data_IF_963958198498
#
_entry.id   IF_963958198498
#
_cell.length_a   1.000
_cell.length_b   1.000
_cell.length_c   1.000
_cell.angle_alpha   90.00
_cell.angle_beta   90.00
_cell.angle_gamma   90.00
#
_symmetry.space_group_name_H-M   'P 1'
#
loop_
_entity.id
_entity.type
_entity.pdbx_description
1 polymer ?
#
# COMPACT_ATOMS: atom_id res chain seq x y z
N UNK A 1 -9.10 13.24 -3.46
CA UNK A 1 -10.30 13.76 -3.11
C UNK A 1 -10.74 13.43 -2.23
N UNK A 2 -11.89 13.94 -1.57
CA UNK A 2 -13.05 13.93 -0.84
C UNK A 2 -13.39 12.25 -0.99
N UNK A 3 -14.35 12.22 -1.84
CA UNK A 3 -14.89 11.02 -2.22
C UNK A 3 -14.32 9.82 -2.14
N UNK A 4 -13.15 9.79 -2.95
CA UNK A 4 -12.27 8.70 -2.58
C UNK A 4 -12.04 8.37 -0.89
N UNK A 5 -12.04 9.04 -0.16
CA UNK A 5 -11.93 9.31 1.14
C UNK A 5 -12.84 8.51 2.08
N UNK A 6 -14.33 9.03 1.72
CA UNK A 6 -15.33 7.98 1.77
C UNK A 6 -16.08 6.84 1.46
N UNK A 7 -15.65 6.64 0.20
CA UNK A 7 -15.43 5.58 -0.45
C UNK A 7 -14.27 4.53 -0.02
N UNK A 8 -13.07 4.57 0.52
CA UNK A 8 -12.79 3.92 1.00
C UNK A 8 -13.04 3.80 2.79
N UNK A 9 -12.99 4.57 3.12
CA UNK A 9 -14.20 4.19 4.48
C UNK A 9 -15.49 2.90 4.47
N UNK A 10 -16.09 3.36 3.39
CA UNK A 10 -16.97 2.80 2.96
C UNK A 10 -16.51 0.86 2.89
N UNK A 11 -15.63 1.02 2.19
CA UNK A 11 -14.88 -0.27 1.66
C UNK A 11 -13.84 -1.09 3.31
N UNK A 12 -13.57 -0.08 3.77
CA UNK A 12 -12.89 -0.74 4.94
C UNK A 12 -14.17 -0.94 6.01
N UNK A 13 -15.61 -1.05 6.21
CA UNK A 13 -16.59 -0.97 6.84
C UNK A 13 -17.34 -2.47 6.37
N UNK A 14 -17.30 -2.41 5.08
CA UNK A 14 -18.13 -3.35 4.52
C UNK A 14 -16.80 -4.64 4.31
N UNK A 15 -15.65 -4.52 4.56
CA UNK A 15 -14.44 -5.87 4.58
C UNK A 15 -14.59 -6.11 5.90
N UNK A 16 -14.94 -4.83 7.41
CA UNK A 16 -14.54 -5.59 8.34
C UNK A 16 -16.03 -6.37 9.19
N UNK A 17 -17.01 -6.15 8.35
CA UNK A 17 -18.46 -6.95 8.64
C UNK A 17 -18.34 -8.16 7.57
N UNK A 18 -17.22 -8.44 7.06
CA UNK A 18 -16.94 -10.35 6.30
C UNK A 18 -17.55 -9.77 5.02
N UNK A 19 -17.85 -9.08 4.76
CA UNK A 19 -18.62 -8.67 2.97
C UNK A 19 -17.48 -8.32 2.05
N UNK A 20 -16.42 -8.57 2.10
CA UNK A 20 -15.35 -8.26 1.33
C UNK A 20 -15.85 -8.42 -0.58
N UNK A 21 -16.73 -9.10 -0.75
CA UNK A 21 -17.44 -9.20 -1.98
C UNK A 21 -17.92 -7.94 -2.59
N UNK A 22 -18.74 -7.25 -1.80
CA UNK A 22 -19.25 -5.92 -1.84
C UNK A 22 -18.75 -4.86 -2.09
N UNK A 23 -17.42 -4.44 -1.24
CA UNK A 23 -16.35 -4.02 -1.15
C UNK A 23 -15.36 -3.68 -2.86
N UNK A 24 -15.30 -5.29 -2.97
CA UNK A 24 -14.35 -5.21 -4.44
C UNK A 24 -15.42 -5.03 -5.50
N UNK A 25 -16.69 -5.29 -5.78
CA UNK A 25 -18.08 -5.21 -6.41
C UNK A 25 -18.03 -3.38 -6.43
N UNK A 26 -17.72 -2.59 -5.39
CA UNK A 26 -17.48 -0.71 -5.42
C UNK A 26 -16.76 -0.65 -6.55
N UNK A 27 -15.65 -1.59 -6.15
CA UNK A 27 -14.12 -0.82 -6.71
C UNK A 27 -13.90 -1.24 -8.32
N UNK A 28 -14.37 -2.25 -8.87
CA UNK A 28 -14.73 -2.57 -10.13
C UNK A 28 -15.59 -1.83 -10.90
N UNK A 29 -16.84 -1.48 -9.99
CA UNK A 29 -17.83 -0.68 -11.08
C UNK A 29 -17.51 0.43 -11.21
N UNK A 30 -16.76 1.28 -10.09
CA UNK A 30 -15.53 2.30 -10.35
C UNK A 30 -14.80 2.29 -11.39
N UNK A 31 -14.09 0.89 -11.53
CA UNK A 31 -12.64 1.54 -12.56
C UNK A 31 -13.46 0.71 -14.18
N UNK A 32 -14.70 0.11 -14.04
CA UNK A 32 -15.61 0.20 -14.99
C UNK A 32 -15.97 1.69 -16.11
N UNK A 33 -16.96 1.82 -15.06
CA UNK A 33 -17.17 3.02 -15.37
C UNK A 33 -16.44 4.16 -15.65
N UNK A 34 -15.06 4.68 -15.05
CA UNK A 34 -13.96 4.92 -15.21
C UNK A 34 -13.36 5.03 -16.99
N UNK A 35 -12.93 3.67 -17.12
CA UNK A 35 -12.91 2.93 -18.08
C UNK A 35 -13.29 3.79 -19.35
N UNK A 36 -14.87 3.41 -19.29
CA UNK A 36 -15.98 3.52 -20.09
C UNK A 36 -16.09 5.66 -20.35
N UNK A 37 -15.76 5.83 -19.41
CA UNK A 37 -15.89 7.42 -19.26
C UNK A 37 -14.55 8.07 -20.20
N UNK A 38 -13.67 7.65 -19.98
CA UNK A 38 -12.21 8.42 -20.28
C UNK A 38 -11.87 7.62 -22.23
N UNK A 39 -12.64 6.57 -22.33
CA UNK A 39 -13.01 6.04 -23.31
C UNK A 39 -13.76 7.14 -24.19
N UNK A 40 -14.78 7.60 -24.08
CA UNK A 40 -15.78 8.66 -24.70
C UNK A 40 -15.04 10.10 -24.33
N UNK A 41 -14.66 10.25 -23.38
CA UNK A 41 -13.37 11.70 -23.33
C UNK A 41 -12.29 11.85 -24.65
N UNK A 42 -11.80 10.73 -24.90
CA UNK A 42 -10.57 10.64 -25.41
C UNK A 42 -10.95 10.31 -27.24
N UNK A 43 -11.63 9.44 -27.34
CA UNK A 43 -12.37 8.93 -28.88
C UNK A 43 -13.38 10.01 -29.21
N UNK A 44 -14.17 10.55 -28.36
CA UNK A 44 -15.36 11.79 -28.58
C UNK A 44 -16.45 11.39 -29.26
N UNK A 45 -16.79 9.70 -29.37
CA UNK A 45 -17.94 9.40 -30.11
C UNK A 45 -19.13 10.13 -29.94
N UNK A 46 -19.08 11.39 -29.51
CA UNK A 46 -20.40 12.44 -29.34
C UNK A 46 -20.12 13.87 -28.60
N UNK A 47 -19.78 14.55 -28.68
CA UNK A 47 -18.91 15.80 -28.88
C UNK A 47 -19.49 17.00 -27.37
N UNK A 48 -20.09 15.88 -26.23
CA UNK A 48 -21.12 16.54 -25.20
C UNK A 48 -19.87 16.70 -24.59
N UNK A 49 -18.44 15.96 -24.01
CA UNK A 49 -17.72 15.66 -22.63
C UNK A 49 -16.52 17.13 -23.28
N UNK A 50 -16.47 17.70 -22.35
CA UNK A 50 -14.63 18.68 -22.60
C UNK A 50 -13.46 17.98 -22.91
N UNK A 51 -12.69 18.11 -24.14
CA UNK A 51 -11.48 17.51 -24.21
C UNK A 51 -10.59 17.65 -23.57
N UNK A 52 -9.41 16.69 -23.37
CA UNK A 52 -7.89 16.87 -22.70
C UNK A 52 -8.10 16.17 -21.27
N UNK A 53 -7.40 17.01 -20.78
CA UNK A 53 -7.62 16.97 -18.92
C UNK A 53 -8.44 17.38 -18.02
N UNK A 54 -9.51 18.56 -18.92
CA UNK A 54 -10.70 18.85 -17.68
C UNK A 54 -11.80 17.75 -18.07
N UNK A 55 -11.76 17.12 -19.51
CA UNK A 55 -12.75 15.64 -19.78
C UNK A 55 -12.42 14.60 -18.81
N UNK A 56 -10.91 14.42 -18.72
CA UNK A 56 -10.63 12.94 -18.15
C UNK A 56 -10.52 13.81 -16.40
N UNK A 57 -10.56 14.70 -15.89
CA UNK A 57 -11.14 14.70 -14.62
C UNK A 57 -12.53 14.77 -14.52
N UNK A 58 -13.58 15.31 -15.03
CA UNK A 58 -14.80 14.65 -14.77
C UNK A 58 -15.17 13.67 -14.65
N UNK A 59 -14.59 12.48 -15.83
CA UNK A 59 -14.71 11.19 -15.96
C UNK A 59 -14.43 10.25 -14.37
N UNK A 60 -13.11 10.93 -14.36
CA UNK A 60 -12.60 10.15 -12.40
C UNK A 60 -13.66 11.03 -11.58
N UNK A 61 -14.44 12.22 -11.26
CA UNK A 61 -15.19 12.73 -10.66
C UNK A 61 -16.38 11.85 -10.69
N UNK A 62 -17.20 11.73 -11.86
CA UNK A 62 -18.44 11.11 -11.97
C UNK A 62 -18.25 9.67 -11.32
N UNK A 63 -17.27 8.99 -11.82
CA UNK A 63 -16.81 7.18 -11.34
C UNK A 63 -16.73 7.33 -10.31
N UNK A 64 -15.78 8.23 -9.39
CA UNK A 64 -16.38 8.26 -7.86
C UNK A 64 -17.84 8.48 -6.99
N UNK A 65 -18.41 9.65 -8.15
CA UNK A 65 -19.71 9.70 -7.39
C UNK A 65 -20.25 8.32 -7.21
N UNK A 66 -20.29 7.52 -8.71
CA UNK A 66 -21.37 6.80 -8.94
C UNK A 66 -20.67 5.16 -8.13
N UNK A 67 -19.77 5.54 -8.11
CA UNK A 67 -19.16 4.48 -7.09
C UNK A 67 -19.80 4.88 -5.15
N UNK A 68 -19.60 6.22 -4.95
CA UNK A 68 -20.09 6.13 -3.45
C UNK A 68 -21.47 5.93 -3.57
N UNK A 69 -23.00 6.07 -4.45
CA UNK A 69 -23.68 5.84 -4.49
C UNK A 69 -23.83 4.21 -4.35
N UNK A 70 -23.49 3.71 -5.08
CA UNK A 70 -23.35 2.28 -5.08
C UNK A 70 -22.50 1.60 -3.45
N UNK A 71 -21.95 1.79 -2.92
CA UNK A 71 -21.07 2.02 -2.00
C UNK A 71 -22.44 2.19 -0.89
N UNK A 72 -22.62 3.29 -0.49
CA UNK A 72 -23.76 4.13 0.20
C UNK A 72 -25.43 2.73 0.07
N UNK A 73 -25.60 2.23 -1.20
CA UNK A 73 -26.69 1.39 -1.43
C UNK A 73 -26.40 0.05 -0.19
N UNK A 74 -25.10 -0.55 -0.76
CA UNK A 74 -24.39 -1.75 -0.32
C UNK A 74 -25.14 -1.45 1.15
N UNK A 75 -24.45 -0.61 1.97
CA UNK A 75 -24.53 -0.32 3.24
C UNK A 75 -26.01 -0.58 3.88
N UNK A 76 -26.63 0.15 3.27
CA UNK A 76 -28.62 -0.13 3.41
C UNK A 76 -28.80 -1.37 3.15
N UNK A 77 -28.00 -2.09 2.34
CA UNK A 77 -28.57 -3.04 1.85
C UNK A 77 -28.29 -4.72 2.75
N UNK A 78 -27.19 -4.28 3.58
CA UNK A 78 -26.77 -4.83 4.78
C UNK A 78 -27.39 -4.64 6.10
N UNK A 79 -28.67 -3.68 5.83
CA UNK A 79 -28.71 -3.40 7.51
C UNK A 79 -28.14 -2.68 8.05
N UNK A 80 -27.07 -1.78 7.51
CA UNK A 80 -26.20 -0.94 8.43
C UNK A 80 -26.68 0.02 8.22
N UNK A 81 -27.48 1.17 9.36
CA UNK A 81 -28.41 2.00 9.17
C UNK A 81 -26.81 3.06 9.90
N UNK A 82 -26.81 4.48 9.08
CA UNK A 82 -26.43 5.40 9.46
C UNK A 82 -27.49 6.52 9.69
N UNK A 83 -27.22 6.14 11.04
CA UNK A 83 -28.04 6.96 12.23
C UNK A 83 -27.28 8.34 12.74
N UNK A 84 -27.89 9.21 12.03
CA UNK A 84 -26.98 10.66 12.13
C UNK A 84 -27.78 11.76 12.86
N UNK A 85 -28.85 11.07 13.86
CA UNK A 85 -29.61 11.77 14.56
C UNK A 85 -29.17 11.26 16.16
N UNK A 86 -28.27 10.35 16.45
CA UNK A 86 -27.95 10.13 17.62
C UNK A 86 -27.12 11.03 18.40
N UNK A 87 -27.40 12.19 18.91
CA UNK A 87 -26.82 13.19 19.53
C UNK A 87 -25.80 12.77 21.04
N UNK A 88 -26.14 11.26 21.15
CA UNK A 88 -25.11 10.80 21.75
C UNK A 88 -23.50 10.69 22.33
N UNK A 89 -23.36 11.24 23.78
CA UNK A 89 -21.65 11.83 24.22
C UNK A 89 -21.06 10.96 23.92
N UNK A 90 -21.48 9.63 23.72
CA UNK A 90 -20.64 7.97 23.44
C UNK A 90 -19.75 8.70 22.02
N UNK A 91 -20.70 9.00 20.58
CA UNK A 91 -20.26 9.60 19.71
C UNK A 91 -19.17 10.10 19.98
N UNK A 92 -18.66 10.90 20.25
CA UNK A 92 -17.20 11.78 20.21
C UNK A 92 -16.28 10.72 20.92
N UNK A 93 -16.74 9.79 22.03
CA UNK A 93 -15.48 8.89 22.50
C UNK A 93 -15.31 7.91 21.59
N UNK A 94 -15.79 7.83 20.63
CA UNK A 94 -15.70 7.13 19.70
C UNK A 94 -14.87 7.29 18.41
N UNK A 95 -15.22 8.63 18.29
CA UNK A 95 -14.47 9.55 17.55
C UNK A 95 -12.51 9.70 17.52
N UNK A 96 -12.60 9.44 19.55
CA UNK A 96 -11.44 9.32 19.84
C UNK A 96 -10.75 8.51 19.90
N UNK A 97 -11.20 7.35 19.78
CA UNK A 97 -10.61 6.04 19.60
C UNK A 97 -10.18 5.77 17.92
N UNK A 98 -11.31 6.00 17.13
CA UNK A 98 -10.60 5.85 15.42
C UNK A 98 -9.37 6.81 15.28
N UNK A 99 -9.70 8.39 16.19
CA UNK A 99 -8.46 9.08 15.97
C UNK A 99 -7.05 8.98 16.30
N UNK A 100 -7.03 7.90 17.48
CA UNK A 100 -5.83 7.51 18.33
C UNK A 100 -5.73 6.16 17.31
N UNK A 101 -6.04 5.76 17.10
CA UNK A 101 -6.09 4.48 15.52
C UNK A 101 -5.45 4.93 14.28
N UNK A 102 -6.40 6.39 13.88
CA UNK A 102 -6.08 6.45 12.22
C UNK A 102 -4.98 7.58 12.17
N UNK A 103 -4.82 8.60 12.92
CA UNK A 103 -3.40 9.70 13.82
C UNK A 103 -2.24 9.12 13.53
N UNK A 104 -1.89 8.07 13.70
CA UNK A 104 -0.94 7.09 13.86
C UNK A 104 -0.37 6.61 12.46
N UNK A 105 -1.22 6.51 11.53
CA UNK A 105 -1.61 5.84 10.29
C UNK A 105 -1.33 6.98 9.58
N UNK A 106 -2.12 7.69 9.36
CA UNK A 106 -1.74 8.92 8.67
C UNK A 106 -0.39 9.27 8.80
N UNK A 107 0.38 10.04 9.94
CA UNK A 107 1.63 10.20 9.97
C UNK A 107 2.58 9.40 9.14
N UNK A 108 2.36 7.88 9.35
CA UNK A 108 3.59 7.05 8.74
C UNK A 108 3.07 7.18 7.19
N UNK A 109 1.75 7.33 6.76
CA UNK A 109 1.56 7.26 5.32
C UNK A 109 1.85 8.74 4.76
N UNK A 110 2.08 10.01 5.25
CA UNK A 110 2.54 11.31 4.89
C UNK A 110 4.02 10.99 5.24
N UNK A 111 4.74 10.95 6.17
CA UNK A 111 6.03 10.37 6.23
C UNK A 111 7.05 9.75 4.92
N UNK A 112 6.00 8.71 4.63
CA UNK A 112 6.49 7.50 3.67
C UNK A 112 6.52 8.52 1.93
N UNK A 113 5.37 9.07 2.01
CA UNK A 113 4.90 10.00 1.01
C UNK A 113 6.18 10.97 0.66
N UNK A 114 6.29 11.69 1.87
CA UNK A 114 7.63 12.56 1.57
C UNK A 114 8.72 12.25 1.06
N UNK A 115 8.81 10.96 2.09
CA UNK A 115 10.38 10.36 1.82
C UNK A 115 10.47 9.94 0.24
N UNK A 116 9.57 9.27 -0.49
CA UNK A 116 9.72 9.15 -1.60
C UNK A 116 10.02 9.93 -2.32
N UNK A 117 9.44 11.29 -1.97
CA UNK A 117 9.80 12.51 -3.02
C UNK A 117 11.36 12.91 -2.79
N UNK A 118 11.71 13.01 -1.35
CA UNK A 118 13.11 13.40 -1.41
C UNK A 118 14.06 11.93 -1.69
N UNK A 119 13.40 11.00 -1.77
CA UNK A 119 14.35 9.64 -2.49
C UNK A 119 14.67 9.72 -3.97
N UNK A 120 12.85 10.50 -4.58
CA UNK A 120 13.36 10.65 -6.10
C UNK A 120 14.02 12.17 -6.63
N UNK A 121 14.37 13.00 -5.50
CA UNK A 121 15.24 13.91 -5.90
C UNK A 121 16.94 13.48 -5.82
N UNK A 122 16.64 12.62 -5.20
CA UNK A 122 18.01 12.28 -4.80
C UNK A 122 18.65 11.13 -6.36
N UNK A 123 17.40 10.15 -6.56
CA UNK A 123 17.75 9.45 -7.63
C UNK A 123 17.97 10.90 -9.31
N UNK A 124 17.09 11.85 -9.17
CA UNK A 124 16.92 12.73 -10.23
C UNK A 124 18.57 12.90 -10.51
N UNK A 125 19.07 13.24 -9.05
CA UNK A 125 21.04 13.86 -9.40
C UNK A 125 21.47 12.29 -10.29
N UNK A 126 21.34 11.46 -10.44
CA UNK A 126 21.65 10.25 -10.85
C UNK A 126 21.63 10.55 -12.46
N UNK A 127 20.93 11.35 -12.94
CA UNK A 127 20.27 11.47 -14.11
C UNK A 127 19.09 10.46 -14.62
N UNK A 128 18.85 11.69 -16.02
CA UNK A 128 17.32 10.70 -16.70
C UNK A 128 17.34 9.34 -16.76
N UNK A 129 18.90 8.88 -17.31
CA UNK A 129 18.35 7.20 -17.33
C UNK A 129 18.13 6.46 -16.42
N UNK A 130 18.77 6.39 -14.72
CA UNK A 130 18.34 6.07 -13.90
C UNK A 130 17.39 6.35 -13.12
N UNK A 131 16.76 7.60 -13.60
CA UNK A 131 15.07 8.08 -13.34
C UNK A 131 14.39 6.97 -14.03
N UNK A 132 14.47 7.25 -14.92
CA UNK A 132 13.68 6.21 -15.86
C UNK A 132 13.88 5.28 -15.93
N UNK A 133 15.06 4.19 -15.65
CA UNK A 133 14.79 2.74 -14.44
C UNK A 133 14.33 2.41 -13.69
N UNK A 134 14.33 3.36 -12.85
CA UNK A 134 13.45 3.41 -11.61
C UNK A 134 12.05 2.96 -12.27
N UNK A 135 11.94 4.46 -12.55
CA UNK A 135 10.07 4.32 -13.18
C UNK A 135 9.82 2.38 -13.55
N UNK A 136 10.55 2.75 -14.33
CA UNK A 136 9.65 0.90 -15.28
C UNK A 136 9.81 0.32 -14.40
N UNK A 137 10.98 -0.28 -13.64
CA UNK A 137 11.50 -1.38 -12.21
C UNK A 137 10.13 -0.98 -11.18
N UNK A 138 9.72 0.28 -10.91
CA UNK A 138 8.91 0.24 -9.88
C UNK A 138 7.71 -0.06 -10.56
N UNK A 139 7.19 0.15 -11.58
CA UNK A 139 5.77 -0.46 -12.64
C UNK A 139 5.56 -1.59 -12.27
N UNK A 140 6.83 -2.46 -12.66
CA UNK A 140 6.44 -4.28 -12.55
C UNK A 140 6.58 -4.15 -10.91
N UNK A 141 7.48 -3.88 -10.15
CA UNK A 141 7.20 -4.29 -8.73
C UNK A 141 6.16 -4.28 -8.18
N UNK A 142 5.04 -3.08 -8.88
CA UNK A 142 4.15 -2.73 -8.40
C UNK A 142 2.98 -3.76 -8.01
N UNK A 143 3.17 -4.71 -9.02
CA UNK A 143 2.73 -5.87 -9.12
C UNK A 143 2.68 -6.97 -7.81
N UNK A 144 3.93 -7.39 -7.48
CA UNK A 144 3.96 -8.05 -6.13
C UNK A 144 4.15 -7.30 -4.87
N UNK A 145 4.37 -5.57 -4.85
CA UNK A 145 4.02 -4.90 -4.22
C UNK A 145 2.18 -5.07 -3.39
N UNK A 146 1.48 -5.03 -4.14
CA UNK A 146 0.15 -5.03 -4.33
C UNK A 146 -0.22 -6.02 -3.54
N UNK A 147 0.65 -7.23 -4.05
CA UNK A 147 0.15 -8.72 -3.34
C UNK A 147 0.45 -8.95 -1.77
N UNK A 148 1.36 -8.54 -1.85
CA UNK A 148 1.68 -8.37 -0.59
C UNK A 148 1.05 -7.43 0.54
N UNK A 149 0.45 -6.24 0.21
CA UNK A 149 -0.17 -5.21 0.50
C UNK A 149 -1.79 -6.11 1.04
N UNK A 150 -1.67 -6.82 0.15
CA UNK A 150 -3.08 -7.32 0.21
C UNK A 150 -3.18 -8.39 1.55
N UNK A 151 -2.40 -9.28 1.30
CA UNK A 151 -2.38 -10.40 2.24
C UNK A 151 -2.12 -9.31 3.88
N UNK A 152 -1.49 -8.06 4.06
CA UNK A 152 -0.77 -7.43 4.95
C UNK A 152 -2.21 -6.90 5.45
N UNK A 153 -3.52 -6.44 4.79
CA UNK A 153 -4.66 -5.92 4.66
C UNK A 153 -5.52 -7.14 5.16
N UNK A 154 -5.70 -8.31 4.47
CA UNK A 154 -6.28 -9.26 4.98
C UNK A 154 -5.94 -9.45 5.79
N UNK A 155 -4.63 -10.05 6.74
CA UNK A 155 -4.40 -9.99 7.76
C UNK A 155 -4.57 -9.54 9.38
N UNK A 156 -4.36 -7.75 8.84
CA UNK A 156 -5.40 -6.94 10.17
C UNK A 156 -6.40 -7.11 10.25
N UNK A 157 -7.72 -7.34 9.26
CA UNK A 157 -8.76 -7.93 9.49
C UNK A 157 -9.07 -9.01 10.50
N UNK A 158 -8.52 -10.10 9.83
CA UNK A 158 -8.46 -11.56 10.64
C UNK A 158 -7.90 -11.13 12.52
N UNK A 159 -6.71 -10.53 12.30
CA UNK A 159 -6.17 -10.11 13.73
C UNK A 159 -6.80 -9.31 14.22
N UNK A 160 -7.63 -8.49 13.96
CA UNK A 160 -9.22 -7.74 14.76
C UNK A 160 -10.10 -8.14 15.62
N UNK A 161 -10.90 -9.43 14.28
CA UNK A 161 -11.73 -9.97 14.96
C UNK A 161 -10.54 -10.71 15.75
N UNK A 162 -10.16 -11.94 16.37
CA UNK A 162 -9.50 -12.56 16.77
C UNK A 162 -9.06 -11.93 17.93
N UNK A 163 -8.36 -10.73 18.32
CA UNK A 163 -7.67 -10.43 19.02
C UNK A 163 -9.49 -9.48 20.10
N UNK A 164 -10.18 -9.48 19.16
CA UNK A 164 -11.20 -8.62 19.79
C UNK A 164 -12.00 -9.88 20.56
N UNK A 165 -11.53 -11.45 20.02
CA UNK A 165 -12.77 -12.53 20.57
C UNK A 165 -11.55 -12.91 21.56
N UNK A 166 -10.57 -12.47 21.53
CA UNK A 166 -9.49 -13.10 22.88
C UNK A 166 -8.65 -13.99 23.03
N UNK A 167 -9.11 -14.45 21.54
CA UNK A 167 -8.51 -15.76 20.75
C UNK A 167 -6.96 -15.43 20.25
N UNK A 168 -6.07 -15.36 21.10
CA UNK A 168 -4.60 -14.45 20.91
C UNK A 168 -3.79 -15.56 20.10
N UNK A 169 -4.00 -16.91 20.35
CA UNK A 169 -3.32 -17.82 20.04
C UNK A 169 -3.82 -18.50 18.63
N UNK A 170 -4.98 -18.43 18.08
CA UNK A 170 -5.20 -18.29 17.13
C UNK A 170 -4.81 -17.74 15.84
N UNK A 171 -5.01 -16.27 16.78
CA UNK A 171 -4.36 -14.87 15.76
C UNK A 171 -2.57 -15.24 15.33
N UNK A 172 -2.22 -15.46 16.79
CA UNK A 172 -0.67 -16.07 16.79
C UNK A 172 -0.54 -16.82 15.34
N UNK A 173 -0.64 -17.95 15.12
CA UNK A 173 -1.08 -18.67 14.15
C UNK A 173 -0.93 -18.56 13.24
N UNK A 174 -2.30 -17.64 12.97
CA UNK A 174 -2.92 -17.06 11.50
C UNK A 174 -1.65 -16.26 10.98
N UNK A 175 -1.09 -15.29 11.54
CA UNK A 175 -0.10 -14.26 11.64
C UNK A 175 1.24 -15.08 10.70
N UNK A 176 1.43 -16.65 11.39
CA UNK A 176 2.66 -16.95 11.07
C UNK A 176 2.39 -17.87 9.78
N UNK A 177 1.84 -17.85 9.65
CA UNK A 177 0.62 -18.59 7.99
C UNK A 177 0.50 -17.75 6.79
N UNK A 178 0.27 -16.21 7.12
CA UNK A 178 0.43 -15.47 6.39
C UNK A 178 1.45 -14.81 5.79
N UNK A 179 2.55 -14.76 6.97
CA UNK A 179 3.98 -14.86 6.72
C UNK A 179 4.34 -15.36 5.80
N UNK A 180 4.21 -16.59 6.02
CA UNK A 180 4.74 -17.84 4.82
C UNK A 180 4.19 -17.77 3.66
N UNK A 181 2.74 -17.62 3.40
CA UNK A 181 2.07 -17.67 2.18
C UNK A 181 2.84 -16.20 1.62
N UNK A 182 3.10 -14.57 2.22
CA UNK A 182 3.30 -13.50 1.86
C UNK A 182 5.30 -13.60 1.32
N UNK A 183 5.55 -14.32 1.95
CA UNK A 183 7.05 -14.46 1.86
C UNK A 183 7.68 -15.09 0.53
N UNK A 184 6.70 -16.50 1.15
CA UNK A 184 6.89 -17.36 -0.73
C UNK A 184 6.09 -17.09 -1.91
N UNK A 185 5.23 -15.88 -1.67
CA UNK A 185 4.68 -15.70 -3.32
C UNK A 185 5.23 -14.26 -3.54
N UNK A 186 5.73 -13.39 -2.58
CA UNK A 186 6.88 -12.88 -3.34
C UNK A 186 8.52 -13.08 -3.82
N UNK A 187 8.46 -13.82 -2.70
CA UNK A 187 10.23 -14.77 -3.39
C UNK A 187 9.72 -15.37 -4.61
N UNK A 188 8.56 -15.99 -5.26
CA UNK A 188 8.38 -16.79 -6.56
C UNK A 188 8.07 -16.04 -7.53
N UNK A 189 7.60 -14.47 -7.15
CA UNK A 189 7.02 -13.14 -8.39
C UNK A 189 7.97 -12.73 -8.34
N UNK A 190 9.06 -12.12 -7.10
CA UNK A 190 10.18 -11.62 -7.76
C UNK A 190 11.66 -12.48 -8.45
N UNK A 191 11.52 -13.51 -7.91
CA UNK A 191 12.36 -14.29 -9.23
C UNK A 191 11.95 -14.45 -10.59
N UNK A 192 10.68 -14.91 -10.73
CA UNK A 192 9.81 -14.74 -12.04
C UNK A 192 10.21 -13.49 -12.60
N UNK A 193 9.82 -12.55 -11.90
CA UNK A 193 10.39 -11.03 -13.04
C UNK A 193 11.92 -10.88 -12.79
N UNK A 194 12.40 -11.39 -12.37
CA UNK A 194 14.32 -11.01 -12.26
C UNK A 194 14.73 -12.07 -13.29
N UNK A 195 14.00 -13.56 -13.48
CA UNK A 195 14.50 -14.38 -14.67
C UNK A 195 14.00 -13.80 -16.18
N UNK A 196 12.59 -13.42 -15.84
CA UNK A 196 12.01 -12.56 -17.36
C UNK A 196 12.17 -10.78 -17.29
N UNK A 197 13.24 -10.20 -16.64
CA UNK A 197 13.81 -9.25 -16.64
C UNK A 197 13.60 -8.07 -17.92
N UNK A 198 14.68 -8.97 -18.82
CA UNK A 198 14.66 -8.73 -20.34
C UNK A 198 13.54 -8.65 -21.06
N UNK A 199 12.90 -9.11 -21.23
CA UNK A 199 11.17 -9.04 -22.28
C UNK A 199 10.68 -8.18 -21.68
N UNK A 200 10.07 -7.82 -20.23
CA UNK A 200 9.53 -6.97 -19.51
C UNK A 200 10.20 -6.05 -19.98
N UNK A 201 11.38 -5.70 -19.59
CA UNK A 201 11.84 -3.87 -20.02
C UNK A 201 12.15 -3.85 -21.49
N UNK A 202 11.54 -4.60 -22.27
CA UNK A 202 11.13 -5.09 -23.95
C UNK A 202 10.51 -3.86 -24.12
N UNK A 203 9.26 -4.31 -22.97
CA UNK A 203 7.99 -3.47 -23.48
C UNK A 203 7.88 -2.27 -23.26
N UNK A 204 8.80 -1.65 -22.17
CA UNK A 204 9.24 -0.27 -21.81
C UNK A 204 9.73 1.01 -22.47
N UNK A 205 10.84 -0.28 -22.79
CA UNK A 205 12.14 0.53 -23.58
C UNK A 205 12.87 0.02 -24.55
N UNK A 206 13.47 0.30 -25.71
CA UNK A 206 14.73 -0.32 -26.35
C UNK A 206 15.88 -0.14 -25.86
N UNK A 207 16.26 1.29 -25.04
CA UNK A 207 17.07 1.74 -24.56
C UNK A 207 18.14 0.11 -24.03
N UNK A 208 19.32 -0.46 -24.31
CA UNK A 208 20.04 -1.41 -23.66
C UNK A 208 21.15 -0.79 -22.94
N UNK A 209 21.22 0.37 -22.38
CA UNK A 209 21.83 1.16 -21.42
C UNK A 209 20.72 1.32 -20.55
N UNK A 210 19.68 1.41 -20.42
CA UNK A 210 18.37 1.31 -19.45
C UNK A 210 18.25 -0.04 -19.08
N UNK A 211 18.05 -1.39 -20.00
CA UNK A 211 17.80 -2.71 -19.53
C UNK A 211 19.19 -3.35 -18.89
N UNK A 212 20.26 -2.60 -19.33
CA UNK A 212 21.42 -3.66 -18.76
C UNK A 212 21.24 -3.03 -16.87
N UNK A 213 20.99 -2.02 -16.65
CA UNK A 213 20.88 -1.07 -15.46
C UNK A 213 20.03 -2.04 -14.74
N UNK A 214 18.76 -2.54 -15.20
CA UNK A 214 17.57 -3.11 -14.25
C UNK A 214 17.91 -4.79 -13.63
N UNK A 215 19.23 -5.49 -14.52
CA UNK A 215 19.10 -6.19 -14.30
C UNK A 215 19.67 -6.91 -12.63
N UNK A 216 20.46 -6.20 -12.07
CA UNK A 216 20.99 -5.90 -10.64
C UNK A 216 19.61 -5.59 -9.69
N UNK A 217 19.51 -4.46 -10.69
CA UNK A 217 18.18 -3.74 -9.79
C UNK A 217 17.26 -5.11 -9.48
N UNK A 218 16.53 -5.78 -10.03
CA UNK A 218 15.56 -6.59 -9.73
C UNK A 218 16.06 -8.01 -9.12
N UNK A 219 17.53 -8.02 -9.08
CA UNK A 219 17.95 -9.32 -8.28
C UNK A 219 18.25 -8.76 -6.92
N UNK A 220 18.76 -7.36 -6.31
CA UNK A 220 18.28 -6.53 -5.30
C UNK A 220 17.11 -6.87 -4.94
N UNK A 221 15.87 -6.67 -5.80
CA UNK A 221 14.33 -6.36 -5.02
C UNK A 221 13.91 -7.40 -4.79
N UNK A 222 14.75 -8.61 -5.41
CA UNK A 222 13.90 -9.94 -4.54
C UNK A 222 14.09 -9.78 -3.29
N UNK A 223 15.38 -9.19 -2.77
CA UNK A 223 15.78 -9.27 -1.08
C UNK A 223 14.50 -7.96 -0.32
N UNK A 224 14.65 -6.66 -1.24
CA UNK A 224 13.65 -5.88 -1.02
C UNK A 224 12.10 -6.09 -0.25
N UNK A 225 12.07 -7.36 -1.77
CA UNK A 225 10.27 -8.19 -1.57
C UNK A 225 10.26 -8.92 -0.39
N UNK A 226 11.23 -9.72 0.02
CA UNK A 226 11.40 -10.36 1.34
C UNK A 226 10.90 -9.86 2.49
N UNK A 227 12.17 -8.31 2.50
CA UNK A 227 11.85 -7.55 3.43
C UNK A 227 10.61 -7.00 3.99
N UNK A 228 9.74 -6.76 2.02
CA UNK A 228 8.66 -5.90 2.52
C UNK A 228 7.20 -7.06 2.49
N UNK A 229 7.81 -8.18 2.79
CA UNK A 229 6.76 -9.05 2.59
C UNK A 229 6.03 -9.40 4.68
N UNK A 230 7.38 -9.04 5.13
CA UNK A 230 7.62 -8.84 6.43
C UNK A 230 6.85 -8.02 7.26
N UNK A 231 7.34 -6.71 6.71
CA UNK A 231 7.08 -5.23 6.74
C UNK A 231 5.52 -5.33 6.52
N UNK A 232 4.63 -5.80 5.55
CA UNK A 232 3.04 -5.69 5.64
C UNK A 232 2.53 -6.55 6.34
N UNK A 233 2.89 -7.57 6.47
CA UNK A 233 2.19 -8.59 7.77
C UNK A 233 2.18 -8.10 9.00
N UNK A 234 3.88 -8.06 9.45
CA UNK A 234 3.71 -7.48 10.81
C UNK A 234 3.09 -6.07 11.17
N UNK A 235 3.34 -5.02 10.54
CA UNK A 235 3.13 -4.19 10.59
C UNK A 235 1.69 -3.96 10.89
N UNK A 236 0.61 -4.72 9.36
CA UNK A 236 -0.84 -4.99 9.52
C UNK A 236 -1.45 -5.36 10.54
N UNK A 237 -0.59 -6.82 10.70
CA UNK A 237 -1.08 -7.50 12.39
C UNK A 237 -1.02 -6.69 13.47
N UNK A 238 -0.03 -5.70 13.71
CA UNK A 238 0.33 -5.05 15.02
C UNK A 238 -0.63 -4.21 15.13
N UNK A 239 -0.94 -3.38 13.96
CA UNK A 239 -2.47 -2.55 13.64
C UNK A 239 -3.51 -2.48 13.93
N UNK A 240 -3.79 -3.68 13.75
CA UNK A 240 -4.86 -5.16 13.87
C UNK A 240 -5.19 -5.46 15.16
N UNK A 241 -4.15 -5.20 16.04
CA UNK A 241 -4.09 -5.91 17.18
C UNK A 241 -4.20 -4.56 17.92
N UNK A 242 -4.39 -3.46 17.48
CA UNK A 242 -4.20 -1.81 18.16
C UNK A 242 -2.93 -1.32 18.58
N UNK A 243 -1.79 -1.92 18.44
CA UNK A 243 -0.61 -2.02 18.61
C UNK A 243 -0.27 -0.55 17.65
N UNK A 244 -0.60 0.46 17.38
CA UNK A 244 -0.33 1.27 16.15
C UNK A 244 0.46 2.18 16.28
N UNK A 245 0.93 2.42 17.54
CA UNK A 245 1.71 3.54 17.40
C UNK A 245 3.70 3.18 17.56
N UNK A 246 3.88 1.80 18.01
CA UNK A 246 4.96 1.79 17.58
C UNK A 246 5.53 1.21 15.96
N UNK A 247 4.58 0.84 15.04
CA UNK A 247 4.84 0.58 13.76
C UNK A 247 5.21 1.99 13.44
N UNK A 248 4.40 2.83 13.60
CA UNK A 248 4.57 4.51 13.55
C UNK A 248 5.62 5.03 13.37
N UNK A 249 6.26 4.99 15.27
CA UNK A 249 7.78 5.45 15.65
C UNK A 249 8.78 4.75 14.58
N UNK A 250 8.80 3.39 14.60
CA UNK A 250 9.61 2.95 13.70
C UNK A 250 9.71 3.18 11.97
N UNK A 251 8.16 3.28 11.64
CA UNK A 251 8.32 3.55 10.06
C UNK A 251 8.93 5.09 9.81
N UNK A 252 8.78 6.27 10.41
CA UNK A 252 9.14 7.55 10.66
C UNK A 252 10.71 7.04 10.64
N UNK A 253 11.06 6.67 11.58
CA UNK A 253 12.99 6.40 11.66
C UNK A 253 13.26 5.59 10.74
N UNK A 254 13.15 4.99 10.07
CA UNK A 254 13.70 3.92 9.37
C UNK A 254 13.39 4.93 7.84
N UNK A 255 12.29 5.29 7.45
CA UNK A 255 12.34 5.94 6.34
C UNK A 255 13.16 7.08 6.42
N UNK A 256 13.37 7.98 7.33
CA UNK A 256 14.94 8.81 7.53
C UNK A 256 16.21 8.65 7.43
N UNK A 257 16.27 7.54 8.62
CA UNK A 257 17.51 7.33 9.68
C UNK A 257 17.97 6.15 8.34
N UNK A 258 17.34 5.40 8.03
CA UNK A 258 17.66 4.10 6.93
C UNK A 258 17.62 4.66 5.60
N UNK A 259 16.21 4.46 4.75
CA UNK A 259 15.95 4.48 3.50
C UNK A 259 16.50 5.58 2.81
N UNK A 260 16.59 7.30 3.07
CA UNK A 260 16.92 8.22 2.71
C UNK A 260 19.04 8.80 2.73
N UNK A 261 18.99 8.36 4.52
CA UNK A 261 20.37 8.39 4.59
C UNK A 261 21.01 7.33 3.47
N UNK A 262 20.96 6.33 3.59
CA UNK A 262 21.37 5.23 2.85
C UNK A 262 21.26 4.97 1.39
N UNK A 263 20.21 5.76 0.72
CA UNK A 263 20.38 5.84 -0.13
C UNK A 263 21.34 7.12 -0.93
N UNK A 264 21.67 8.28 -0.26
CA UNK A 264 22.29 9.35 -0.58
C UNK A 264 23.87 8.54 -0.08
N UNK A 265 23.94 7.83 0.77
CA UNK A 265 25.24 7.10 1.05
C UNK A 265 25.57 6.75 -0.30
N UNK A 266 25.13 5.20 -0.17
CA UNK A 266 25.62 4.63 -1.43
C UNK A 266 25.39 4.94 -2.04
N UNK A 267 23.97 5.51 -3.10
CA UNK A 267 23.82 6.27 -4.39
C UNK A 267 24.72 6.59 -5.17
N UNK A 268 24.82 8.26 -4.26
CA UNK A 268 25.63 9.62 -4.33
C UNK A 268 26.75 9.50 -3.99
N UNK A 269 27.55 8.90 -2.51
CA UNK A 269 28.66 9.33 -2.36
C UNK A 269 29.66 8.26 -2.32
N UNK A 270 29.25 6.87 -2.57
CA UNK A 270 29.88 5.98 -2.83
C UNK A 270 29.96 5.86 -4.24
N UNK A 271 29.24 6.41 -5.38
CA UNK A 271 28.96 6.09 -6.62
C UNK A 271 28.25 4.61 -7.37
N UNK A 272 28.30 4.37 -6.01
CA UNK A 272 26.78 2.93 -6.60
C UNK A 272 25.78 3.05 -7.52
N UNK A 273 25.31 4.87 -7.70
CA UNK A 273 24.15 5.33 -8.39
C UNK A 273 22.69 4.40 -8.21
N UNK A 274 21.98 3.91 -9.24
CA UNK A 274 20.74 3.20 -9.17
C UNK A 274 20.48 1.98 -8.33
N UNK A 275 21.81 1.16 -8.08
CA UNK A 275 21.64 -0.16 -7.12
C UNK A 275 22.33 0.38 -6.04
N UNK A 276 22.73 1.23 -5.32
CA UNK A 276 22.93 1.96 -4.21
C UNK A 276 21.66 1.98 -3.89
N UNK A 277 20.57 3.32 -4.54
CA UNK A 277 19.83 3.69 -4.04
C UNK A 277 18.65 2.39 -3.32
N UNK A 278 18.38 1.13 -4.48
CA UNK A 278 18.27 -0.47 -4.39
C UNK A 278 18.59 -1.17 -2.78
N UNK A 279 19.46 -0.78 -2.42
CA UNK A 279 20.22 -1.50 -1.67
C UNK A 279 19.39 -0.58 -0.10
N UNK A 280 19.82 0.55 -0.08
CA UNK A 280 19.70 1.31 0.81
C UNK A 280 17.68 0.89 1.15
N UNK A 281 16.97 0.71 -0.25
CA UNK A 281 15.12 0.55 -0.18
C UNK A 281 15.41 -0.81 0.60
N UNK A 282 16.48 -2.10 0.28
CA UNK A 282 16.44 -3.36 0.92
C UNK A 282 16.67 -2.90 2.24
N UNK A 283 17.45 -2.52 2.63
CA UNK A 283 18.52 -2.12 4.39
C UNK A 283 16.67 -1.61 5.42
N UNK A 284 16.28 -0.62 4.75
CA UNK A 284 15.27 0.20 5.07
C UNK A 284 13.67 -0.87 5.24
N UNK A 285 13.50 -1.66 4.31
CA UNK A 285 12.28 -2.81 4.32
C UNK A 285 12.51 -3.98 5.01
N UNK A 286 14.16 -4.96 5.37
CA UNK A 286 14.47 -5.24 6.28
C UNK A 286 14.86 -4.88 7.76
N UNK A 287 15.19 -3.55 8.08
CA UNK A 287 15.24 -3.37 9.14
C UNK A 287 13.80 -3.00 9.70
N UNK A 288 12.98 -2.83 9.08
CA UNK A 288 11.95 -2.45 9.70
C UNK A 288 10.49 -3.66 9.95
N UNK A 289 11.00 -4.57 9.10
CA UNK A 289 10.51 -6.29 8.79
C UNK A 289 10.91 -6.72 10.11
N UNK A 290 12.27 -6.76 10.37
CA UNK A 290 12.64 -7.84 11.84
C UNK A 290 12.16 -6.76 12.54
N UNK A 291 12.07 -5.62 13.16
CA UNK A 291 11.65 -4.91 14.42
C UNK A 291 10.27 -5.12 14.76
N UNK A 292 9.09 -5.39 13.67
CA UNK A 292 7.85 -5.67 13.39
C UNK A 292 7.96 -6.86 14.12
N UNK A 293 8.42 -7.83 13.36
CA UNK A 293 8.38 -9.39 13.67
C UNK A 293 9.11 -9.90 15.07
N UNK A 294 9.96 -9.04 15.58
CA UNK A 294 10.24 -9.05 16.93
C UNK A 294 9.54 -8.35 17.78
N UNK A 295 8.85 -7.59 17.43
CA UNK A 295 7.48 -6.54 18.27
C UNK A 295 6.61 -7.66 18.46
N UNK A 296 6.21 -8.48 17.10
CA UNK A 296 5.09 -9.53 17.06
C UNK A 296 5.20 -10.77 18.12
N UNK A 297 6.61 -11.41 18.10
CA UNK A 297 6.93 -12.17 18.62
C UNK A 297 7.13 -12.07 20.36
N UNK A 298 7.04 -10.92 20.38
CA UNK A 298 7.26 -10.86 21.87
C UNK A 298 5.94 -10.76 22.55
N UNK A 299 4.70 -10.78 21.70
CA UNK A 299 2.94 -11.10 22.46
C UNK A 299 3.40 -9.43 23.10
N UNK A 300 3.79 -8.19 23.25
CA UNK A 300 3.31 -7.06 23.65
C UNK A 300 2.05 -6.58 23.73
N UNK A 301 1.56 -7.10 21.80
CA UNK A 301 0.69 -6.45 21.18
C UNK A 301 -0.90 -7.52 22.13
N UNK A 302 -0.57 -8.33 22.54
CA UNK A 302 -2.07 -9.03 23.56
C UNK A 302 -2.49 -7.88 24.39
N UNK A 303 -1.49 -7.15 25.15
CA UNK A 303 -1.96 -6.52 26.41
C UNK A 303 -2.45 -5.12 26.00
N UNK A 304 -2.38 -4.79 24.44
CA UNK A 304 -3.03 -3.88 23.87
C UNK A 304 -4.62 -3.63 23.99
N UNK A 305 -5.23 -2.78 24.26
CA UNK A 305 -6.66 -2.29 24.60
C UNK A 305 -6.90 -1.28 23.50
N UNK A 306 -8.23 -2.18 22.29
CA UNK A 306 -8.60 -0.90 21.63
C UNK A 306 -9.77 0.15 22.56
#
# INVERSE_FOLDING_TARGET
>A
SVLQGIISAISAVLRSYGKPKLAVTVSLFMNIVNAVLNYVVIFQPVKIVPEGVEGIAMANVASHGTALLLGVWFLFHCGLHLDFASKNLKTLSCVGGILKIGLPGGISSLSYSFSQIVSTSILAVLGTAALTAKIYVSSIVFYVYVTGMSLGLSTAILMGWMTGAKEYEKAYRLNQQMLKIAVSLNIVLSVLIFLCHRPLMHLFTQSEEIIGMTGVIFFIDIFVEIGRAFNHVEDNSLRGAGDVFFPMVIAVISCWGVSILFAYLLGIRLGMGLAGCWIAFMLDEMFRGSIFFIRFRSRKWTKKRI
#
